data_IF_739518608829
#
_entry.id   IF_739518608829
#
_cell.length_a   1.000
_cell.length_b   1.000
_cell.length_c   1.000
_cell.angle_alpha   90.00
_cell.angle_beta   90.00
_cell.angle_gamma   90.00
#
_symmetry.space_group_name_H-M   'P 1'
#
loop_
_entity.id
_entity.type
_entity.pdbx_description
1 polymer ?
#
# COMPACT_ATOMS: atom_id res chain seq x y z
N UNK A 1 9.22 18.44 9.42
CA UNK A 1 9.04 16.94 9.31
C UNK A 1 8.98 16.12 10.54
N UNK A 2 8.30 15.15 10.56
CA UNK A 2 8.58 14.16 11.77
C UNK A 2 9.99 13.41 12.02
N UNK A 3 10.08 12.96 12.93
CA UNK A 3 11.31 12.18 13.02
C UNK A 3 10.95 10.62 12.47
N UNK A 4 12.19 10.05 11.68
CA UNK A 4 12.29 8.82 11.08
C UNK A 4 11.59 7.91 12.46
N UNK A 5 11.08 6.75 11.95
CA UNK A 5 10.76 5.65 13.01
C UNK A 5 11.94 4.71 12.95
N UNK A 6 11.69 3.95 14.22
CA UNK A 6 12.65 2.55 14.05
C UNK A 6 12.36 1.43 13.29
N UNK A 7 12.97 0.49 13.09
CA UNK A 7 12.67 -0.76 11.93
C UNK A 7 11.65 -1.52 13.16
N UNK A 8 11.63 -1.04 14.50
CA UNK A 8 10.45 -2.44 14.68
C UNK A 8 9.11 -1.50 14.96
N UNK A 9 9.19 -0.45 15.24
CA UNK A 9 8.34 0.33 15.53
C UNK A 9 7.51 0.78 13.78
N UNK A 10 8.51 0.32 12.71
CA UNK A 10 7.61 0.63 11.15
C UNK A 10 6.94 -0.77 10.74
N UNK A 11 7.72 -2.12 11.88
CA UNK A 11 7.11 -3.27 11.61
C UNK A 11 5.69 -3.99 12.21
N UNK A 12 5.57 -2.90 13.29
CA UNK A 12 4.69 -3.09 14.12
C UNK A 12 3.28 -2.25 13.22
N UNK A 13 3.73 -1.24 13.32
CA UNK A 13 2.71 -0.25 12.22
C UNK A 13 2.20 -1.19 10.73
N UNK A 14 3.10 -1.50 10.12
CA UNK A 14 2.85 -2.20 8.92
C UNK A 14 2.28 -3.84 9.21
N UNK A 15 1.83 -4.63 10.14
CA UNK A 15 1.61 -5.56 10.76
C UNK A 15 0.03 -5.00 11.24
N UNK A 16 -0.32 -3.74 11.65
CA UNK A 16 -1.84 -3.39 11.91
C UNK A 16 -2.40 -2.88 10.65
N UNK A 17 -1.44 -1.95 9.55
CA UNK A 17 -1.96 -1.55 8.41
C UNK A 17 -2.87 -2.65 7.54
N UNK A 18 -1.80 -3.89 7.70
CA UNK A 18 -2.00 -4.43 6.23
C UNK A 18 -3.40 -5.24 6.79
N UNK A 19 -4.33 -5.78 7.61
CA UNK A 19 -5.45 -5.92 7.85
C UNK A 19 -6.59 -4.71 7.07
N UNK A 20 -6.44 -3.44 7.54
CA UNK A 20 -6.83 -2.38 7.42
C UNK A 20 -7.23 -2.20 5.23
N UNK A 21 -5.92 -2.77 4.77
CA UNK A 21 -6.04 -2.76 3.68
C UNK A 21 -6.26 -3.75 3.39
N UNK A 22 -5.98 -5.08 3.29
CA UNK A 22 -7.65 -6.45 3.05
C UNK A 22 -8.88 -6.05 3.18
N UNK A 23 -8.91 -5.24 3.88
CA UNK A 23 -10.47 -4.51 4.53
C UNK A 23 -10.48 -3.46 3.23
N UNK A 24 -10.18 -2.68 2.70
CA UNK A 24 -10.34 -1.81 2.00
C UNK A 24 -10.36 -2.61 0.85
N UNK A 25 -9.26 -3.50 0.47
CA UNK A 25 -9.24 -4.25 -0.49
C UNK A 25 -10.80 -4.78 -0.65
N UNK A 26 -11.63 -5.54 -0.20
CA UNK A 26 -12.69 -6.25 -0.05
C UNK A 26 -14.05 -5.33 -0.13
N UNK A 27 -13.81 -4.45 0.26
CA UNK A 27 -14.80 -3.07 0.32
C UNK A 27 -14.77 -2.24 -1.45
N UNK A 28 -13.92 -2.64 -1.98
CA UNK A 28 -13.44 -2.24 -3.22
C UNK A 28 -13.26 -0.70 -3.39
N UNK A 29 -12.53 -0.32 -2.47
CA UNK A 29 -11.82 1.19 -1.93
C UNK A 29 -10.63 1.16 -1.99
N UNK A 30 -9.69 2.86 -2.19
CA UNK A 30 -8.72 3.06 -1.90
C UNK A 30 -8.90 3.73 -0.43
N UNK A 31 -7.73 3.99 0.13
CA UNK A 31 -7.54 5.03 1.35
C UNK A 31 -6.20 5.89 0.80
N UNK A 32 -6.19 7.08 2.10
CA UNK A 32 -5.81 7.85 1.54
C UNK A 32 -4.78 8.02 3.16
N UNK A 33 -3.77 8.27 3.16
CA UNK A 33 -2.80 8.61 4.63
C UNK A 33 -3.58 9.13 5.60
N UNK A 34 -4.54 10.62 5.20
CA UNK A 34 -4.86 11.42 5.73
C UNK A 34 -6.57 9.83 6.59
N UNK A 35 -7.05 9.06 5.95
CA UNK A 35 -8.17 8.00 6.38
C UNK A 35 -7.51 6.98 6.67
N UNK A 36 -6.47 6.55 7.13
CA UNK A 36 -5.51 5.95 7.58
C UNK A 36 -5.22 6.30 9.03
N UNK A 37 -4.74 7.16 8.88
CA UNK A 37 -4.24 7.91 10.25
C UNK A 37 -6.01 7.85 10.48
N UNK A 38 -7.02 8.59 10.63
CA UNK A 38 -8.64 8.42 10.95
C UNK A 38 -8.76 7.05 11.67
N UNK A 39 -8.54 6.16 10.89
CA UNK A 39 -8.74 4.68 11.09
C UNK A 39 -7.94 3.85 11.82
N UNK A 40 -6.31 4.52 11.83
CA UNK A 40 -5.52 3.95 13.14
C UNK A 40 -5.33 5.40 13.93
N UNK A 41 -5.93 5.76 14.69
CA UNK A 41 -5.38 6.87 16.06
C UNK A 41 -4.03 6.44 16.43
N UNK A 42 -3.73 5.28 17.07
CA UNK A 42 -2.39 5.41 17.40
C UNK A 42 -1.16 5.56 15.94
N UNK A 43 -1.35 5.82 14.89
CA UNK A 43 -0.27 6.05 13.86
C UNK A 43 0.38 7.38 14.05
N UNK A 44 1.31 7.33 14.57
CA UNK A 44 1.82 8.72 14.44
C UNK A 44 1.96 9.65 13.09
N UNK A 45 2.25 10.75 13.03
CA UNK A 45 2.70 11.63 11.65
C UNK A 45 4.16 10.87 11.16
N UNK A 46 3.77 10.34 10.07
CA UNK A 46 4.76 9.60 9.34
C UNK A 46 5.62 10.65 8.70
N UNK A 47 6.84 10.46 8.20
CA UNK A 47 7.72 11.03 7.47
C UNK A 47 7.49 10.28 5.93
N UNK A 48 7.92 11.03 4.93
CA UNK A 48 7.83 10.38 3.85
C UNK A 48 8.60 9.38 2.99
N UNK A 49 9.87 8.85 3.81
CA UNK A 49 10.47 7.88 3.32
C UNK A 49 9.74 6.71 4.71
N UNK A 50 9.03 6.92 5.53
CA UNK A 50 8.73 5.74 6.35
C UNK A 50 7.19 5.20 5.94
N UNK A 51 6.48 6.45 5.25
CA UNK A 51 5.09 5.93 4.46
C UNK A 51 6.00 4.81 3.19
N UNK A 52 7.37 4.94 2.97
CA UNK A 52 7.85 4.05 1.95
C UNK A 52 7.74 2.57 2.37
N UNK A 53 8.78 2.96 3.51
CA UNK A 53 8.94 1.60 4.31
C UNK A 53 7.82 0.97 4.52
N UNK A 54 6.77 1.51 5.16
CA UNK A 54 5.31 0.78 5.40
C UNK A 54 5.02 0.18 4.36
N UNK A 55 4.68 0.80 3.66
CA UNK A 55 3.85 0.38 2.18
C UNK A 55 4.93 -1.22 1.29
N UNK A 56 6.63 -0.74 1.30
CA UNK A 56 6.78 -2.00 0.82
C UNK A 56 6.86 -3.43 2.41
N UNK A 57 7.14 -2.99 3.86
CA UNK A 57 6.62 -3.62 4.75
C UNK A 57 5.23 -4.70 4.56
N UNK A 58 4.27 -3.78 4.09
CA UNK A 58 2.87 -4.29 3.83
C UNK A 58 2.87 -5.81 2.97
N UNK A 59 3.52 -5.35 2.05
CA UNK A 59 3.42 -6.28 0.85
C UNK A 59 4.89 -7.35 0.84
N UNK A 60 5.56 -7.24 1.99
CA UNK A 60 6.69 -8.31 1.72
C UNK A 60 6.70 -9.73 1.87
N UNK A 61 5.94 -9.82 3.34
CA UNK A 61 5.00 -10.88 3.31
C UNK A 61 4.03 -12.03 1.99
N UNK A 62 4.02 -11.03 0.98
CA UNK A 62 3.15 -11.80 0.33
C UNK A 62 3.62 -12.43 -0.83
N UNK A 63 3.01 -13.53 -0.97
CA UNK A 63 3.12 -14.68 -1.68
C UNK A 63 2.82 -14.08 -2.80
N UNK A 64 4.21 -14.93 -3.76
CA UNK A 64 4.68 -14.51 -5.47
C UNK A 64 2.65 -15.08 -5.98
N UNK A 65 3.11 -13.71 -6.29
CA UNK A 65 1.60 -13.65 -7.67
C UNK A 65 0.35 -13.14 -6.69
N UNK A 66 0.09 -12.88 -5.60
CA UNK A 66 -0.47 -12.01 -4.88
C UNK A 66 -0.39 -10.22 -5.26
N UNK A 67 -1.57 -9.92 -5.59
CA UNK A 67 -1.39 -8.48 -5.79
C UNK A 67 -0.93 -6.90 -4.56
N UNK A 68 -0.12 -6.10 -5.19
CA UNK A 68 0.40 -5.53 -3.85
C UNK A 68 -1.04 -4.59 -3.16
N UNK A 69 -1.27 -4.79 -2.19
CA UNK A 69 -2.45 -4.12 -0.86
C UNK A 69 -1.79 -2.74 -1.21
N UNK A 70 -0.39 -2.10 -0.98
CA UNK A 70 0.20 -0.82 -1.03
C UNK A 70 -0.47 -0.22 -2.29
N UNK A 71 -0.77 -1.00 -3.36
CA UNK A 71 -1.81 0.24 -4.18
C UNK A 71 -2.81 0.65 -4.13
N UNK A 72 -3.76 0.03 -2.65
CA UNK A 72 -5.06 0.67 -2.63
C UNK A 72 -4.82 2.26 -2.03
N UNK A 73 -3.31 2.47 -1.72
CA UNK A 73 -2.80 3.79 -1.10
C UNK A 73 -2.55 4.88 -2.05
N UNK A 74 -3.05 5.51 -1.71
CA UNK A 74 -3.64 7.07 -2.82
C UNK A 74 -3.64 8.33 -2.45
N UNK A 75 -2.86 9.18 -3.33
CA UNK A 75 -2.78 10.76 -2.70
C UNK A 75 -4.73 11.45 -2.58
N UNK A 76 -5.58 10.46 -3.22
CA UNK A 76 -7.02 11.34 -3.52
C UNK A 76 -7.63 10.70 -4.92
N UNK A 77 -8.89 10.46 -4.85
CA UNK A 77 -9.32 11.03 -6.11
C UNK A 77 -8.76 9.71 -6.73
N UNK A 78 -8.43 8.86 -6.46
CA UNK A 78 -8.03 7.36 -6.88
C UNK A 78 -6.35 7.71 -7.62
N UNK A 79 -6.15 8.67 -7.71
CA UNK A 79 -4.68 8.71 -7.94
C UNK A 79 -3.80 7.62 -7.30
N UNK A 80 -2.81 7.47 -8.36
CA UNK A 80 -1.81 6.33 -7.91
C UNK A 80 -0.50 7.59 -7.06
N UNK A 81 -0.23 6.72 -5.73
CA UNK A 81 0.81 7.14 -4.70
C UNK A 81 1.62 7.91 -5.53
N UNK A 82 2.59 8.78 -5.72
CA UNK A 82 4.02 8.81 -6.26
C UNK A 82 5.38 8.13 -6.56
N UNK A 83 5.20 7.46 -4.93
CA UNK A 83 5.99 5.80 -4.55
C UNK A 83 6.09 5.36 -4.68
N UNK A 84 4.60 4.81 -5.38
CA UNK A 84 4.20 3.70 -5.34
C UNK A 84 4.69 2.40 -6.41
N UNK A 85 5.58 3.32 -7.23
CA UNK A 85 6.13 2.62 -8.64
C UNK A 85 7.94 2.24 -7.88
N UNK A 86 8.28 3.19 -6.88
CA UNK A 86 9.60 2.82 -6.53
C UNK A 86 9.63 1.15 -5.39
N UNK A 87 8.47 1.66 -5.03
CA UNK A 87 8.42 0.61 -3.61
C UNK A 87 7.69 -0.72 -4.47
N UNK A 88 6.97 -0.63 -5.14
CA UNK A 88 6.83 -2.02 -6.52
C UNK A 88 7.83 -2.26 -6.73
N UNK A 89 8.65 -1.56 -7.11
CA UNK A 89 10.61 -2.08 -7.52
C UNK A 89 11.03 -3.02 -6.77
N UNK A 90 11.06 -2.18 -5.80
CA UNK A 90 11.44 -2.84 -4.33
C UNK A 90 11.19 -3.75 -4.54
N UNK A 91 9.45 -4.46 -3.98
CA UNK A 91 8.87 -5.49 -4.31
C UNK A 91 9.29 -6.40 -5.34
N UNK A 92 9.87 -6.23 -6.85
CA UNK A 92 9.78 -7.14 -7.60
C UNK A 92 9.32 -7.20 -8.83
N UNK A 93 7.91 -5.83 -8.36
CA UNK A 93 6.96 -5.71 -9.44
C UNK A 93 7.45 -4.86 -10.61
N UNK A 94 7.79 -5.57 -11.56
CA UNK A 94 7.86 -4.97 -13.04
C UNK A 94 6.78 -4.36 -13.95
N UNK A 95 6.96 -3.49 -14.00
CA UNK A 95 5.94 -2.54 -15.33
C UNK A 95 6.59 -3.64 -16.17
N UNK A 96 5.41 -4.34 -17.67
CA UNK A 96 5.83 -4.44 -18.62
C UNK A 96 6.16 -3.47 -19.86
N UNK A 97 7.30 -3.72 -20.13
CA UNK A 97 8.06 -2.82 -20.82
C UNK A 97 6.40 -2.34 -21.91
N UNK A 98 6.87 -1.52 -22.20
CA UNK A 98 5.50 -0.22 -23.31
C UNK A 98 4.34 -0.03 -22.24
N UNK A 99 3.95 -0.14 -20.86
CA UNK A 99 2.68 -0.49 -20.20
C UNK A 99 2.94 1.37 -19.71
N UNK A 100 1.79 2.47 -19.22
CA UNK A 100 2.50 3.41 -18.64
C UNK A 100 2.21 3.36 -17.26
N UNK A 101 3.13 3.67 -16.44
CA UNK A 101 3.40 3.13 -14.81
C UNK A 101 1.85 3.43 -14.19
N UNK A 102 0.87 4.40 -14.23
CA UNK A 102 -0.44 4.50 -14.19
C UNK A 102 -1.82 3.85 -14.46
N UNK A 103 -1.65 2.80 -15.24
CA UNK A 103 -2.37 1.61 -16.31
C UNK A 103 -2.06 0.77 -15.64
N UNK A 104 0.07 0.44 -15.49
CA UNK A 104 -0.24 -0.89 -14.15
C UNK A 104 -0.37 -1.17 -13.22
N UNK A 105 -0.32 0.25 -12.20
CA UNK A 105 -1.15 0.56 -10.89
C UNK A 105 -2.54 0.26 -10.75
N UNK A 106 -3.40 0.83 -11.82
CA UNK A 106 -4.80 0.55 -12.02
C UNK A 106 -5.11 -1.27 -12.13
N UNK A 107 -4.20 -1.81 -12.81
CA UNK A 107 -3.99 -3.25 -12.93
C UNK A 107 -3.98 -3.85 -11.08
N UNK A 108 -3.21 -3.43 -10.94
CA UNK A 108 -2.84 -3.80 -9.24
C UNK A 108 -3.75 -3.46 -8.16
N UNK A 109 -4.70 -2.48 -8.46
CA UNK A 109 -6.07 -2.02 -7.47
C UNK A 109 -7.42 -3.09 -8.17
N UNK A 110 -7.08 -3.24 -9.36
CA UNK A 110 -7.94 -4.58 -9.62
C UNK A 110 -7.98 -5.40 -9.51
N UNK A 111 -6.82 -5.99 -9.41
CA UNK A 111 -6.55 -7.28 -8.96
C UNK A 111 -6.63 -7.46 -7.13
N UNK A 112 -6.21 -6.65 -6.79
CA UNK A 112 -6.38 -6.53 -5.36
C UNK A 112 -7.81 -6.56 -4.72
N UNK A 113 -9.05 -5.87 -5.46
CA UNK A 113 -9.88 -6.18 -5.57
C UNK A 113 -10.35 -7.27 -5.47
N UNK A 114 -9.93 -8.03 -6.19
CA UNK A 114 -10.52 -9.21 -6.89
C UNK A 114 -10.25 -10.40 -5.99
N UNK A 115 -8.75 -10.41 -5.72
CA UNK A 115 -7.94 -10.93 -4.48
C UNK A 115 -8.82 -11.33 -3.59
N UNK A 116 -9.14 -9.66 -2.82
CA UNK A 116 -9.35 -10.02 -1.31
C UNK A 116 -11.24 -10.67 -1.09
N UNK A 117 -11.77 -9.93 -2.58
CA UNK A 117 -13.50 -9.98 -2.30
C UNK A 117 -14.08 -11.34 -2.10
N UNK A 118 -13.25 -12.42 -2.12
CA UNK A 118 -13.78 -13.45 -2.04
C UNK A 118 -13.03 -14.33 -0.40
N UNK A 119 -12.04 -13.52 -0.19
CA UNK A 119 -11.15 -14.22 0.73
C UNK A 119 -11.78 -13.83 2.07
N UNK A 120 -12.55 -14.78 3.20
CA UNK A 120 -13.11 -14.37 4.38
C UNK A 120 -12.17 -14.57 5.75
#
# INVERSE_FOLDING_TARGET
MPALLEAGQLWEIATELRPLLEQTARAGSTLTWPQIHKRLPSLPRLHADDQCVLLWLVDEDRRKGEPLLSALVTVGDRQMHPRFPAVAEQLGWRTQSGTRPHTAWSYEVLKAHQHWRHRR
#
